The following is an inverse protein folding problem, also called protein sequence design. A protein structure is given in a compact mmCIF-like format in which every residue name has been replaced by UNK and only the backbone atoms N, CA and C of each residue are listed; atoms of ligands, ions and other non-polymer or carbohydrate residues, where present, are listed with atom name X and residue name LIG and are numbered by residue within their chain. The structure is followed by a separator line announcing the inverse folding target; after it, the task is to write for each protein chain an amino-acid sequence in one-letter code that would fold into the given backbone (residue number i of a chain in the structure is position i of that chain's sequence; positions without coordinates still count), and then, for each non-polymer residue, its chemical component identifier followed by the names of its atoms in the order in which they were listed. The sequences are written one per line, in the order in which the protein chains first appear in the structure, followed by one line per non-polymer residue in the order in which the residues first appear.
data_IF_114678032319
#
_entry.id   IF_114678032319
#
_cell.length_a   1.000
_cell.length_b   1.000
_cell.length_c   1.000
_cell.angle_alpha   90.00
_cell.angle_beta   90.00
_cell.angle_gamma   90.00
#
_symmetry.space_group_name_H-M   'P 1'
#
loop_
_entity.id
_entity.type
_entity.pdbx_description
1 polymer ?
#
# COMPACT_ATOMS: atom_id res chain seq x y z
N UNK A 1 9.11 -7.35 12.36
CA UNK A 1 8.03 -7.65 10.78
C UNK A 1 8.51 -9.01 10.19
N UNK A 2 7.40 -9.43 10.42
CA UNK A 2 7.69 -11.23 9.43
C UNK A 2 7.55 -10.86 8.27
N UNK A 3 8.42 -11.78 7.18
CA UNK A 3 8.37 -12.50 6.54
C UNK A 3 7.12 -12.09 5.09
N UNK A 4 6.43 -12.45 5.81
CA UNK A 4 4.74 -12.61 5.01
C UNK A 4 4.73 -10.80 4.94
N UNK A 5 4.87 -10.42 6.06
CA UNK A 5 4.40 -9.06 6.04
C UNK A 5 5.52 -7.82 4.64
N UNK A 6 6.89 -7.88 4.94
CA UNK A 6 7.60 -7.46 4.36
C UNK A 6 6.92 -7.91 2.73
N UNK A 7 6.77 -9.15 2.43
CA UNK A 7 6.33 -9.41 1.00
C UNK A 7 5.15 -8.78 -0.02
N UNK A 8 4.22 -8.96 1.54
CA UNK A 8 3.02 -8.08 1.05
C UNK A 8 3.32 -6.99 1.20
N UNK A 9 3.98 -5.78 1.25
CA UNK A 9 4.69 -4.52 1.60
C UNK A 9 4.91 -4.31 -0.04
N UNK A 10 6.04 -5.41 -0.34
CA UNK A 10 6.42 -5.71 -2.03
C UNK A 10 5.16 -5.68 -3.17
N UNK A 11 4.14 -6.14 -2.83
CA UNK A 11 3.01 -6.78 -3.93
C UNK A 11 2.33 -5.55 -3.73
N UNK A 12 2.11 -4.78 -2.77
CA UNK A 12 1.19 -3.78 -2.65
C UNK A 12 2.39 -2.33 -3.43
N UNK A 13 3.36 -2.11 -3.01
CA UNK A 13 3.97 -1.31 -3.88
C UNK A 13 4.39 -1.50 -5.69
N UNK A 14 4.66 -2.62 -5.76
CA UNK A 14 4.22 -3.09 -7.34
C UNK A 14 2.92 -3.02 -8.30
N UNK A 15 1.75 -3.28 -7.09
CA UNK A 15 0.23 -2.64 -7.48
C UNK A 15 0.23 -1.54 -7.68
N UNK A 16 0.59 -0.85 -6.97
CA UNK A 16 0.09 1.27 -7.19
C UNK A 16 1.15 1.38 -8.07
N UNK A 17 2.28 1.17 -8.18
CA UNK A 17 3.39 1.47 -9.51
C UNK A 17 2.76 1.33 -10.85
N UNK A 18 2.08 0.36 -11.29
CA UNK A 18 1.40 -0.19 -11.77
C UNK A 18 0.03 0.52 -12.40
N UNK A 19 -0.61 0.86 -11.14
CA UNK A 19 -2.01 1.30 -11.63
C UNK A 19 -1.39 3.47 -11.65
N UNK A 20 -0.39 3.51 -11.19
CA UNK A 20 0.49 4.77 -11.42
C UNK A 20 -0.27 5.92 -9.82
N UNK A 21 -0.73 5.04 -9.34
CA UNK A 21 -1.43 5.43 -7.61
C UNK A 21 -0.49 6.23 -6.82
N UNK A 22 -0.87 7.13 -6.16
CA UNK A 22 -0.23 7.34 -4.77
C UNK A 22 -0.43 6.57 -3.19
N UNK A 23 -0.03 6.75 -2.54
CA UNK A 23 -0.43 5.93 -1.10
C UNK A 23 -1.72 6.80 -0.97
N UNK A 24 -1.74 8.09 -1.13
CA UNK A 24 -3.25 8.70 -0.64
C UNK A 24 -4.39 7.89 -1.45
N UNK A 25 -4.12 7.86 -2.52
CA UNK A 25 -5.36 7.18 -3.62
C UNK A 25 -5.07 5.60 -2.81
N UNK A 26 -4.14 4.78 -2.56
CA UNK A 26 -4.48 3.93 -1.40
C UNK A 26 -5.60 3.61 -0.71
N UNK A 27 -5.04 4.99 0.45
CA UNK A 27 -5.87 5.08 1.71
C UNK A 27 -7.25 5.62 1.10
N UNK A 28 -7.46 6.19 0.08
CA UNK A 28 -8.62 6.13 -0.32
C UNK A 28 -9.65 5.36 -0.46
N UNK A 29 -9.21 4.71 -1.42
CA UNK A 29 -9.72 3.27 -2.26
C UNK A 29 -9.66 1.57 -1.08
N UNK A 30 -8.90 2.30 0.15
CA UNK A 30 -9.06 1.06 0.97
C UNK A 30 -9.96 1.95 2.21
N UNK A 31 -10.45 2.77 1.92
CA UNK A 31 -10.86 3.49 3.18
C UNK A 31 -9.63 3.28 4.27
N UNK A 32 -8.73 4.01 4.82
CA UNK A 32 -8.09 4.07 6.14
C UNK A 32 -7.73 5.25 5.96
N UNK A 33 -7.08 5.84 6.82
CA UNK A 33 -6.50 6.71 7.57
C UNK A 33 -4.72 6.82 6.62
N UNK A 34 -4.58 7.57 6.66
CA UNK A 34 -3.24 7.99 5.59
C UNK A 34 -1.78 7.41 6.55
N UNK A 35 -1.93 7.95 8.22
CA UNK A 35 -1.89 6.81 9.37
C UNK A 35 -1.87 5.87 9.34
N UNK A 36 -2.33 5.24 8.98
CA UNK A 36 -2.48 3.57 8.86
C UNK A 36 -1.10 2.78 7.37
N UNK A 37 -0.75 3.54 6.45
CA UNK A 37 -0.34 3.24 5.55
C UNK A 37 1.82 3.65 5.63
N UNK A 38 1.03 4.80 6.41
CA UNK A 38 2.55 5.56 6.72
C UNK A 38 3.41 4.32 8.08
#
# INVERSE_FOLDING_TARGET
MSQQHRKWIELVKERIEKRGWSQTDLSIVVGVSLSAIT
#
